data_IF_036488378910
#
_entry.id   IF_036488378910
#
_cell.length_a   1.000
_cell.length_b   1.000
_cell.length_c   1.000
_cell.angle_alpha   90.00
_cell.angle_beta   90.00
_cell.angle_gamma   90.00
#
_symmetry.space_group_name_H-M   'P 1'
#
loop_
_entity.id
_entity.type
_entity.pdbx_description
1 polymer ?
#
# COMPACT_ATOMS: atom_id res chain seq x y z
N UNK A 1 -1.00 -28.30 -8.40
CA UNK A 1 -1.00 -27.31 -8.32
C UNK A 1 -1.88 -26.18 -8.55
N UNK A 2 -1.85 -25.83 -10.06
CA UNK A 2 -2.99 -25.16 -10.61
C UNK A 2 -4.32 -24.86 -9.45
N UNK A 3 -4.92 -25.83 -9.58
CA UNK A 3 -6.61 -25.73 -8.71
C UNK A 3 -6.42 -25.49 -7.34
N UNK A 4 -5.01 -25.57 -6.59
CA UNK A 4 -4.96 -24.50 -5.18
C UNK A 4 -4.90 -23.21 -5.69
N UNK A 5 -4.01 -22.75 -6.26
CA UNK A 5 -3.57 -21.41 -6.61
C UNK A 5 -5.50 -20.77 -7.23
N UNK A 6 -6.33 -21.50 -7.93
CA UNK A 6 -7.53 -21.16 -8.51
C UNK A 6 -8.59 -20.40 -6.87
N UNK A 7 -8.70 -21.77 -6.22
CA UNK A 7 -9.23 -21.49 -4.95
C UNK A 7 -8.88 -20.48 -3.85
N UNK A 8 -7.53 -20.41 -3.66
CA UNK A 8 -6.90 -18.96 -3.02
C UNK A 8 -7.19 -17.57 -4.16
N UNK A 9 -7.33 -17.46 -5.14
CA UNK A 9 -7.83 -16.59 -5.87
C UNK A 9 -9.04 -16.16 -5.25
N UNK A 10 -9.57 -16.86 -5.53
CA UNK A 10 -11.50 -16.96 -5.43
C UNK A 10 -11.98 -16.65 -3.95
N UNK A 11 -10.85 -17.06 -2.81
CA UNK A 11 -10.96 -16.59 -1.56
C UNK A 11 -10.60 -15.28 -1.22
N UNK A 12 -9.94 -14.85 -2.00
CA UNK A 12 -9.27 -13.34 -2.10
C UNK A 12 -10.68 -12.15 -2.13
N UNK A 13 -11.36 -12.93 -3.80
CA UNK A 13 -12.60 -12.26 -4.16
C UNK A 13 -13.60 -12.45 -3.05
N UNK A 14 -14.07 -13.31 -1.71
CA UNK A 14 -14.71 -13.23 -0.51
C UNK A 14 -15.76 -14.65 -1.18
N UNK A 15 -14.86 -15.46 -1.63
CA UNK A 15 -15.97 -16.76 -1.61
C UNK A 15 -15.09 -17.72 -0.62
N UNK A 16 -16.21 -18.09 0.21
CA UNK A 16 -15.89 -19.56 0.83
C UNK A 16 -15.43 -20.19 0.15
N UNK A 17 -14.74 -21.59 1.48
CA UNK A 17 -14.44 -23.00 0.37
C UNK A 17 -15.16 -23.73 -0.56
N UNK A 18 -15.73 -23.67 0.46
CA UNK A 18 -16.99 -24.44 -0.48
C UNK A 18 -17.52 -23.72 -1.45
N UNK A 19 -17.85 -22.43 -1.58
CA UNK A 19 -18.20 -21.66 -2.77
C UNK A 19 -17.15 -21.47 -4.03
N UNK A 20 -15.58 -21.82 -3.41
CA UNK A 20 -14.88 -21.74 -4.35
C UNK A 20 -14.51 -22.79 -5.47
N UNK A 21 -15.08 -24.21 -4.55
CA UNK A 21 -14.85 -25.53 -5.04
C UNK A 21 -16.53 -25.63 -6.12
N UNK A 22 -17.43 -25.48 -5.39
CA UNK A 22 -18.57 -25.53 -5.91
C UNK A 22 -18.20 -24.51 -7.52
N UNK A 23 -17.84 -23.22 -7.37
CA UNK A 23 -18.23 -22.52 -8.48
C UNK A 23 -17.18 -22.68 -9.73
N UNK A 24 -15.94 -23.71 -8.96
CA UNK A 24 -15.05 -23.73 -10.15
C UNK A 24 -15.36 -25.22 -10.95
N UNK A 25 -15.77 -26.40 -9.93
CA UNK A 25 -16.98 -27.62 -10.52
C UNK A 25 -17.84 -27.18 -11.43
N UNK A 26 -18.83 -26.27 -11.26
CA UNK A 26 -19.78 -25.70 -12.30
C UNK A 26 -19.19 -24.55 -13.52
N UNK A 27 -18.03 -24.18 -13.13
CA UNK A 27 -17.51 -23.68 -14.62
C UNK A 27 -16.95 -24.89 -15.58
N UNK A 28 -16.50 -26.03 -14.71
CA UNK A 28 -15.65 -26.84 -15.82
C UNK A 28 -16.96 -28.05 -16.07
N UNK A 29 -17.80 -28.11 -15.36
CA UNK A 29 -18.92 -29.23 -15.74
C UNK A 29 -20.05 -28.82 -16.79
N UNK A 30 -20.08 -27.07 -16.84
CA UNK A 30 -21.17 -26.68 -17.44
C UNK A 30 -22.66 -26.69 -16.41
N UNK A 31 -24.13 -26.30 -17.21
CA UNK A 31 -25.16 -26.50 -16.46
C UNK A 31 -25.37 -28.07 -16.15
N UNK A 32 -25.59 -27.49 -14.50
CA UNK A 32 -25.35 -29.02 -13.76
C UNK A 32 -26.26 -28.90 -12.57
N UNK A 33 -27.13 -30.35 -12.14
CA UNK A 33 -27.71 -30.48 -11.00
C UNK A 33 -26.91 -29.89 -9.72
N UNK A 34 -27.37 -29.62 -8.32
CA UNK A 34 -26.92 -29.65 -7.53
C UNK A 34 -26.36 -31.15 -6.87
N UNK A 35 -26.77 -31.92 -6.98
CA UNK A 35 -26.52 -33.55 -6.29
C UNK A 35 -24.96 -33.47 -7.65
N UNK A 36 -25.21 -33.60 -8.61
CA UNK A 36 -23.60 -33.77 -9.34
C UNK A 36 -23.22 -32.40 -9.19
N UNK A 37 -23.13 -30.85 -8.55
CA UNK A 37 -21.72 -30.25 -8.21
C UNK A 37 -21.18 -30.54 -7.11
N UNK A 38 -22.30 -31.52 -6.23
CA UNK A 38 -21.92 -31.95 -5.27
C UNK A 38 -20.86 -32.85 -4.94
N UNK A 39 -20.74 -33.87 -5.80
CA UNK A 39 -19.77 -35.07 -6.19
C UNK A 39 -18.75 -34.27 -6.49
N UNK A 40 -18.71 -33.23 -7.51
CA UNK A 40 -17.63 -33.12 -8.90
C UNK A 40 -16.75 -32.06 -7.50
N UNK A 41 -17.97 -31.32 -6.76
CA UNK A 41 -16.87 -30.02 -5.93
C UNK A 41 -16.59 -30.73 -4.42
N UNK A 42 -16.77 -31.97 -4.13
CA UNK A 42 -16.16 -32.75 -2.78
C UNK A 42 -16.93 -31.57 -1.98
N UNK A 43 -18.52 -31.05 -2.04
CA UNK A 43 -18.98 -30.06 -1.21
C UNK A 43 -20.38 -30.97 -0.52
N UNK A 44 -20.07 -31.24 0.82
CA UNK A 44 -21.75 -32.20 1.74
C UNK A 44 -22.62 -31.88 0.72
N UNK A 45 -23.65 -33.00 0.43
CA UNK A 45 -24.80 -32.80 -0.17
C UNK A 45 -25.76 -31.96 0.91
N UNK A 46 -25.69 -31.89 2.03
CA UNK A 46 -26.51 -31.03 2.92
C UNK A 46 -25.63 -29.69 3.10
N UNK A 47 -24.75 -29.32 2.09
CA UNK A 47 -24.50 -27.95 2.13
C UNK A 47 -24.84 -27.38 0.94
N UNK A 48 -24.78 -28.37 -0.18
CA UNK A 48 -24.81 -27.94 -1.28
C UNK A 48 -25.74 -26.91 -2.11
N UNK A 49 -27.03 -27.01 -1.38
CA UNK A 49 -27.93 -26.03 -1.85
C UNK A 49 -27.79 -24.29 -1.58
N UNK A 50 -27.24 -24.54 0.06
CA UNK A 50 -26.76 -23.37 0.73
C UNK A 50 -26.00 -22.56 -0.16
N UNK A 51 -24.65 -23.55 -0.19
CA UNK A 51 -24.16 -23.01 -1.01
C UNK A 51 -23.63 -22.44 -2.82
N UNK A 52 -25.02 -22.89 -3.57
CA UNK A 52 -24.82 -22.85 -4.83
C UNK A 52 -26.36 -21.47 -4.67
N UNK A 53 -27.08 -20.94 -3.60
CA UNK A 53 -28.01 -19.95 -3.26
C UNK A 53 -27.22 -18.53 -3.28
N UNK A 54 -25.52 -18.73 -2.10
CA UNK A 54 -24.91 -18.12 -1.63
C UNK A 54 -24.08 -17.39 -2.87
N UNK A 55 -23.68 -18.45 -4.32
CA UNK A 55 -23.65 -18.41 -5.30
C UNK A 55 -24.10 -17.54 -6.16
N UNK A 56 -25.74 -17.56 -6.42
CA UNK A 56 -26.43 -17.09 -7.11
C UNK A 56 -26.91 -15.60 -6.51
N UNK A 57 -26.66 -15.43 -5.20
CA UNK A 57 -26.66 -14.20 -4.19
C UNK A 57 -25.83 -13.39 -4.72
N UNK A 58 -24.36 -13.82 -5.10
CA UNK A 58 -23.03 -13.25 -5.53
C UNK A 58 -23.37 -13.08 -6.69
N UNK A 59 -24.06 -13.39 -7.47
CA UNK A 59 -24.19 -13.19 -9.17
C UNK A 59 -22.84 -13.89 -9.81
N UNK A 60 -22.72 -15.50 -9.26
CA UNK A 60 -21.55 -16.11 -9.76
C UNK A 60 -22.27 -17.35 -9.95
N UNK A 61 -23.05 -17.61 -10.13
CA UNK A 61 -24.68 -18.62 -10.66
C UNK A 61 -25.27 -18.21 -11.11
N UNK A 62 -26.34 -18.96 -12.42
CA UNK A 62 -27.51 -18.62 -12.50
C UNK A 62 -28.60 -19.48 -12.46
N UNK A 63 -29.69 -19.65 -12.00
CA UNK A 63 -30.31 -20.88 -11.86
C UNK A 63 -31.11 -20.77 -13.02
N UNK A 64 -31.27 -22.06 -13.67
CA UNK A 64 -32.24 -22.15 -14.61
C UNK A 64 -32.90 -23.36 -14.29
N UNK A 65 -34.71 -22.97 -15.14
CA UNK A 65 -35.41 -23.62 -14.57
C UNK A 65 -35.42 -25.27 -15.30
N UNK A 66 -36.27 -25.78 -14.66
CA UNK A 66 -36.59 -27.50 -14.72
C UNK A 66 -36.88 -27.96 -13.33
N UNK A 67 -37.47 -29.56 -13.33
CA UNK A 67 -37.05 -29.73 -12.28
C UNK A 67 -36.78 -31.77 -12.59
N UNK A 68 -35.46 -31.45 -11.90
CA UNK A 68 -34.78 -30.97 -10.98
C UNK A 68 -33.97 -29.77 -11.60
N UNK A 69 -34.10 -28.45 -10.71
CA UNK A 69 -33.23 -27.22 -11.00
C UNK A 69 -31.98 -27.94 -11.74
N UNK A 70 -31.41 -27.31 -12.42
CA UNK A 70 -29.83 -27.00 -12.81
C UNK A 70 -29.71 -25.47 -12.86
N UNK A 71 -28.04 -25.75 -12.34
CA UNK A 71 -27.59 -24.18 -12.18
C UNK A 71 -26.39 -24.38 -13.23
N UNK A 72 -25.97 -23.02 -13.30
CA UNK A 72 -24.97 -22.24 -14.23
C UNK A 72 -24.21 -21.30 -14.02
N UNK A 73 -22.87 -21.61 -14.22
CA UNK A 73 -21.72 -20.73 -13.94
C UNK A 73 -21.72 -19.32 -14.99
N UNK A 74 -21.85 -18.26 -14.34
CA UNK A 74 -21.54 -16.90 -15.21
C UNK A 74 -19.87 -17.48 -15.50
N UNK A 75 -19.64 -17.12 -16.27
CA UNK A 75 -18.26 -16.70 -16.98
C UNK A 75 -17.14 -15.70 -15.70
N UNK A 76 -15.83 -16.76 -15.44
CA UNK A 76 -15.33 -16.03 -14.59
C UNK A 76 -14.91 -14.16 -14.84
N UNK A 77 -14.76 -13.72 -16.09
CA UNK A 77 -14.61 -12.65 -16.16
C UNK A 77 -15.74 -11.83 -15.58
N UNK A 78 -16.53 -12.16 -16.26
CA UNK A 78 -18.18 -11.17 -16.25
C UNK A 78 -18.17 -11.11 -14.56
N UNK A 79 -18.40 -12.28 -14.02
CA UNK A 79 -18.62 -12.60 -12.31
C UNK A 79 -17.82 -11.35 -11.65
N UNK A 80 -16.54 -11.76 -11.72
CA UNK A 80 -15.40 -11.65 -11.30
C UNK A 80 -14.99 -10.42 -11.40
N UNK A 81 -15.78 -9.42 -12.40
CA UNK A 81 -15.67 -7.97 -12.44
C UNK A 81 -16.85 -7.19 -11.90
N UNK A 82 -18.02 -7.94 -12.10
CA UNK A 82 -19.15 -7.53 -11.14
C UNK A 82 -18.82 -7.59 -9.24
N UNK A 83 -17.90 -8.25 -8.61
CA UNK A 83 -17.44 -8.68 -7.55
C UNK A 83 -16.64 -7.06 -7.63
N UNK A 84 -15.62 -7.24 -8.10
CA UNK A 84 -14.75 -5.80 -8.06
C UNK A 84 -15.38 -4.35 -8.48
N UNK A 85 -16.70 -4.49 -9.30
CA UNK A 85 -17.38 -3.16 -9.41
C UNK A 85 -18.37 -2.78 -8.07
N UNK A 86 -19.26 -3.97 -7.70
CA UNK A 86 -19.54 -3.34 -6.31
C UNK A 86 -18.56 -3.12 -5.21
N UNK A 87 -17.63 -3.22 -5.20
CA UNK A 87 -16.27 -3.72 -4.11
C UNK A 87 -16.06 -2.26 -3.78
N UNK A 88 -16.12 -1.63 -5.37
CA UNK A 88 -15.66 0.03 -5.39
C UNK A 88 -16.66 0.60 -5.64
N UNK A 89 -18.04 0.37 -5.72
CA UNK A 89 -19.31 1.23 -5.58
C UNK A 89 -18.87 1.11 -4.03
N UNK A 90 -18.82 0.23 -2.68
CA UNK A 90 -18.92 0.18 -1.67
C UNK A 90 -18.23 1.20 -1.37
N UNK A 91 -16.88 1.24 -1.98
CA UNK A 91 -15.83 1.73 -1.26
C UNK A 91 -16.29 3.61 -1.54
N UNK A 92 -16.97 3.62 -2.84
CA UNK A 92 -17.28 4.87 -2.80
C UNK A 92 -18.25 5.72 -2.19
N UNK A 93 -19.37 4.42 -1.27
CA UNK A 93 -19.97 5.03 -0.42
C UNK A 93 -19.50 5.15 0.90
N UNK A 94 -18.73 4.29 1.07
CA UNK A 94 -17.87 4.93 1.99
C UNK A 94 -17.12 5.95 2.12
N UNK A 95 -16.87 6.60 1.19
CA UNK A 95 -15.78 7.65 1.22
C UNK A 95 -16.86 8.55 1.00
N UNK A 96 -17.80 8.89 0.74
CA UNK A 96 -18.77 9.53 1.08
C UNK A 96 -19.38 10.09 2.01
N UNK A 97 -19.96 8.50 3.11
CA UNK A 97 -20.28 8.64 4.26
C UNK A 97 -18.99 9.60 5.38
N UNK A 98 -17.87 9.17 4.91
CA UNK A 98 -17.07 9.85 6.12
C UNK A 98 -17.11 11.14 5.60
N UNK A 99 -17.01 11.76 4.41
CA UNK A 99 -17.37 13.26 4.35
C UNK A 99 -18.88 13.71 5.06
N UNK A 100 -19.86 13.09 5.59
CA UNK A 100 -21.01 13.27 5.85
C UNK A 100 -20.75 13.48 7.56
N UNK A 101 -19.86 11.90 8.24
CA UNK A 101 -19.19 12.04 9.60
C UNK A 101 -19.04 12.98 9.79
N UNK A 102 -17.53 13.38 9.43
CA UNK A 102 -16.83 14.36 9.58
C UNK A 102 -16.97 15.94 9.46
N UNK A 103 -18.36 16.04 8.71
CA UNK A 103 -18.77 17.49 9.08
C UNK A 103 -19.98 17.33 10.11
N UNK A 104 -20.39 15.92 10.55
CA UNK A 104 -21.60 16.07 11.72
C UNK A 104 -21.20 16.02 13.09
N UNK A 105 -20.19 15.24 12.76
CA UNK A 105 -19.43 14.84 14.21
C UNK A 105 -18.04 16.37 14.56
N UNK A 106 -18.35 17.22 14.53
CA UNK A 106 -17.52 18.02 15.44
C UNK A 106 -16.97 17.70 16.72
N UNK A 107 -15.79 17.72 16.65
CA UNK A 107 -15.16 17.47 18.16
C UNK A 107 -15.86 18.62 19.19
N UNK A 108 -16.64 18.39 20.44
CA UNK A 108 -16.96 19.00 21.57
C UNK A 108 -15.98 20.55 21.30
N UNK A 109 -16.98 21.63 21.02
CA UNK A 109 -15.81 22.79 21.19
C UNK A 109 -16.27 23.16 22.85
N UNK A 110 -14.45 22.14 23.29
CA UNK A 110 -14.62 22.28 24.98
C UNK A 110 -13.80 20.94 24.97
N UNK A 111 -13.59 20.42 24.35
CA UNK A 111 -12.28 19.45 24.62
C UNK A 111 -11.21 19.64 25.20
N UNK A 112 -11.20 19.35 26.20
CA UNK A 112 -9.74 19.67 27.33
C UNK A 112 -8.55 19.72 26.26
N UNK A 113 -8.30 20.92 26.24
CA UNK A 113 -6.50 21.08 25.61
C UNK A 113 -6.08 19.66 26.45
N UNK A 114 -5.86 18.51 26.13
CA UNK A 114 -5.08 17.12 26.42
C UNK A 114 -3.75 17.98 27.00
N UNK A 115 -3.54 18.88 27.38
CA UNK A 115 -1.93 19.40 27.34
C UNK A 115 -1.50 18.30 28.32
N UNK A 116 -0.41 17.65 27.68
CA UNK A 116 0.59 16.75 28.33
C UNK A 116 0.07 15.59 28.02
N UNK A 117 -0.26 14.63 26.67
CA UNK A 117 -0.47 13.46 26.99
C UNK A 117 0.60 12.72 25.99
N UNK A 118 1.03 11.44 26.61
CA UNK A 118 2.32 10.81 25.54
C UNK A 118 1.67 9.61 25.26
N UNK A 119 1.45 9.64 24.00
CA UNK A 119 0.57 7.94 23.23
C UNK A 119 1.66 7.29 22.96
N UNK A 120 1.33 5.98 23.10
CA UNK A 120 2.29 4.79 22.78
C UNK A 120 1.15 4.31 21.74
N UNK A 121 2.15 3.94 19.90
CA UNK A 121 1.86 3.42 19.19
C UNK A 121 2.29 2.20 19.12
N UNK A 122 1.83 1.15 19.29
CA UNK A 122 2.13 -0.31 18.80
C UNK A 122 1.91 -0.77 17.65
N UNK A 123 2.24 -1.02 16.94
CA UNK A 123 1.77 -1.55 15.44
C UNK A 123 2.83 -3.12 14.72
N UNK A 124 2.24 -4.09 14.01
CA UNK A 124 2.77 -4.98 13.21
C UNK A 124 3.59 -4.64 11.96
N UNK A 125 2.94 -3.23 11.66
CA UNK A 125 3.05 -2.34 10.48
C UNK A 125 3.80 -1.14 10.42
N UNK A 126 4.77 -0.66 9.42
CA UNK A 126 5.18 0.77 9.00
C UNK A 126 3.89 1.51 9.27
N UNK A 127 2.93 1.22 8.54
CA UNK A 127 1.93 2.41 7.75
C UNK A 127 1.12 3.15 9.11
N UNK A 128 1.23 2.80 10.43
CA UNK A 128 0.63 3.71 11.44
C UNK A 128 1.44 4.72 11.66
N UNK A 129 2.75 4.46 11.57
CA UNK A 129 3.90 5.60 11.83
C UNK A 129 3.99 6.50 10.72
N UNK A 130 3.77 6.31 9.07
CA UNK A 130 3.62 6.96 8.45
C UNK A 130 2.13 7.60 8.03
N UNK A 131 1.06 6.73 8.43
CA UNK A 131 -0.26 7.54 8.98
C UNK A 131 -0.43 8.54 9.55
N UNK A 132 0.28 8.69 10.83
CA UNK A 132 0.59 9.17 11.80
C UNK A 132 1.67 10.77 11.03
N UNK A 133 2.59 10.52 10.76
CA UNK A 133 3.50 11.13 9.90
C UNK A 133 2.88 12.23 8.78
N UNK A 134 2.02 11.28 8.44
CA UNK A 134 0.84 12.44 7.28
C UNK A 134 0.46 13.12 8.06
N UNK A 135 -0.75 12.90 8.66
CA UNK A 135 -1.75 13.98 9.52
C UNK A 135 -0.55 15.17 10.24
N UNK A 136 0.50 14.76 10.90
CA UNK A 136 0.99 15.73 10.80
C UNK A 136 1.69 16.58 10.42
N UNK A 137 2.00 16.46 8.85
CA UNK A 137 2.44 17.16 7.81
C UNK A 137 1.51 18.14 7.29
N UNK A 138 0.45 17.38 7.34
CA UNK A 138 -1.26 17.96 6.94
C UNK A 138 -1.37 19.36 7.69
N UNK A 139 -1.04 19.03 9.18
CA UNK A 139 -1.32 20.08 9.98
C UNK A 139 -0.52 21.49 9.91
N UNK A 140 0.99 21.19 9.56
CA UNK A 140 2.18 22.20 9.70
C UNK A 140 2.09 23.13 9.15
N UNK A 141 2.57 24.06 9.60
CA UNK A 141 2.02 25.68 9.11
C UNK A 141 3.39 26.61 9.14
N UNK A 142 4.42 26.32 9.68
CA UNK A 142 5.72 27.02 10.05
C UNK A 142 6.74 26.28 9.62
N UNK A 143 7.14 25.06 10.05
CA UNK A 143 8.24 24.14 9.67
C UNK A 143 7.96 22.76 10.24
N UNK A 144 8.45 21.26 9.15
CA UNK A 144 8.44 20.22 9.79
C UNK A 144 10.16 19.59 9.66
N UNK A 145 10.22 19.08 10.97
CA UNK A 145 12.09 18.36 10.36
C UNK A 145 11.46 17.42 10.61
N UNK A 146 12.16 16.13 9.78
CA UNK A 146 12.38 14.96 10.35
C UNK A 146 13.46 14.36 9.83
N UNK A 147 13.83 13.23 10.63
CA UNK A 147 14.86 12.33 10.84
C UNK A 147 14.48 10.63 10.96
N UNK A 148 15.50 10.02 9.53
CA UNK A 148 14.72 9.14 8.79
C UNK A 148 16.41 8.48 8.87
N UNK A 149 15.70 7.20 8.34
CA UNK A 149 17.28 6.14 8.00
C UNK A 149 17.61 6.81 6.97
N UNK A 150 16.60 5.67 6.03
CA UNK A 150 17.04 5.90 4.41
C UNK A 150 16.35 6.65 3.73
N UNK A 151 15.75 8.12 4.04
CA UNK A 151 14.89 8.44 3.31
C UNK A 151 13.48 8.18 2.84
N UNK A 152 13.23 6.90 3.21
CA UNK A 152 12.03 6.23 2.99
C UNK A 152 10.75 7.17 2.63
N UNK A 153 9.84 7.06 1.71
CA UNK A 153 8.91 7.82 1.15
C UNK A 153 7.87 7.60 0.33
N UNK A 154 7.15 6.43 1.14
CA UNK A 154 5.64 5.89 0.91
C UNK A 154 4.47 7.37 0.18
N UNK A 155 4.53 6.64 -1.24
CA UNK A 155 3.43 7.89 -2.02
C UNK A 155 2.83 8.27 -1.39
N UNK A 156 1.87 8.14 -0.34
CA UNK A 156 0.68 9.17 0.63
C UNK A 156 2.20 10.50 1.55
N UNK A 157 2.84 9.65 1.89
CA UNK A 157 4.20 10.97 2.78
C UNK A 157 4.36 12.18 1.74
N UNK A 158 5.09 11.10 0.62
CA UNK A 158 5.57 12.07 -0.51
C UNK A 158 4.20 13.16 -0.97
N UNK A 159 3.08 12.51 -0.71
CA UNK A 159 2.31 13.85 -1.53
C UNK A 159 2.08 14.78 -0.39
N UNK A 160 1.93 14.71 0.93
CA UNK A 160 2.07 14.84 1.86
C UNK A 160 2.94 15.73 2.43
N UNK A 161 4.13 15.96 2.30
CA UNK A 161 5.01 16.66 2.11
C UNK A 161 4.81 17.50 1.05
N UNK A 162 5.22 17.20 -0.24
CA UNK A 162 4.70 17.96 -1.11
C UNK A 162 3.35 19.37 -1.17
N UNK A 163 2.61 19.46 -0.67
CA UNK A 163 1.20 19.88 0.01
C UNK A 163 2.12 20.59 0.97
N UNK A 164 2.67 20.54 1.84
CA UNK A 164 2.94 20.68 3.10
C UNK A 164 4.20 22.03 2.38
N UNK A 165 5.23 21.85 1.57
CA UNK A 165 6.23 22.47 0.82
C UNK A 165 4.93 23.68 0.25
N UNK A 166 4.17 23.24 -0.58
CA UNK A 166 3.49 24.18 -1.48
C UNK A 166 2.60 25.31 -0.50
N UNK A 167 2.34 24.69 0.80
CA UNK A 167 1.61 25.71 1.88
C UNK A 167 3.21 26.61 2.38
N UNK A 168 4.07 26.66 1.79
CA UNK A 168 5.06 27.49 2.29
C UNK A 168 6.03 27.00 3.78
N UNK A 169 5.54 26.04 4.09
CA UNK A 169 6.26 25.08 5.38
C UNK A 169 7.68 25.08 4.74
N UNK A 170 8.88 25.12 5.83
CA UNK A 170 10.09 24.37 6.07
C UNK A 170 10.15 23.39 6.25
N UNK A 171 10.58 22.22 5.13
CA UNK A 171 10.49 21.07 5.60
C UNK A 171 11.68 20.69 5.43
N UNK A 172 12.49 19.98 6.34
CA UNK A 172 13.90 19.81 7.16
C UNK A 172 14.40 18.42 7.23
N UNK A 173 15.08 17.64 6.25
CA UNK A 173 15.02 15.87 6.44
C UNK A 173 16.63 15.58 6.62
N UNK A 174 16.57 14.87 7.76
CA UNK A 174 17.91 14.45 8.40
C UNK A 174 18.18 12.83 7.84
N UNK A 175 18.86 12.87 7.10
CA UNK A 175 19.49 11.04 7.09
C UNK A 175 20.07 10.60 7.81
N UNK A 176 19.95 9.42 8.17
CA UNK A 176 20.92 8.87 9.29
C UNK A 176 21.96 7.60 8.91
N UNK A 177 21.74 6.75 7.94
CA UNK A 177 22.39 5.85 7.17
C UNK A 177 23.68 6.12 6.03
N UNK A 178 24.59 6.10 5.72
CA UNK A 178 25.17 6.44 4.73
C UNK A 178 24.61 6.34 3.03
N UNK A 179 24.53 7.31 2.57
CA UNK A 179 23.74 6.91 1.23
C UNK A 179 24.49 6.17 0.39
N UNK A 180 23.73 5.05 0.01
CA UNK A 180 23.62 4.33 -1.21
C UNK A 180 22.69 4.66 -2.09
N UNK A 181 22.88 3.98 -2.99
CA UNK A 181 22.00 3.89 -4.76
C UNK A 181 20.42 3.90 -4.03
N UNK A 182 20.12 3.52 -3.24
CA UNK A 182 18.34 3.90 -3.14
C UNK A 182 18.35 5.04 -1.81
N UNK A 183 19.00 5.00 -1.35
CA UNK A 183 18.85 6.44 -0.32
C UNK A 183 19.10 8.15 -0.96
N UNK A 184 19.89 7.80 -2.32
CA UNK A 184 20.56 8.65 -2.98
C UNK A 184 18.91 9.18 -3.83
N UNK A 185 18.45 8.20 -4.45
CA UNK A 185 17.08 8.69 -5.17
C UNK A 185 16.24 9.44 -4.51
N UNK A 186 15.97 8.66 -3.42
CA UNK A 186 15.27 9.00 -2.07
C UNK A 186 15.50 10.77 -1.94
N UNK A 187 16.78 11.02 -1.49
CA UNK A 187 16.93 12.24 -1.18
C UNK A 187 16.73 13.39 -2.31
N UNK A 188 17.35 12.60 -3.49
CA UNK A 188 17.22 13.76 -4.53
C UNK A 188 15.83 14.20 -5.16
N UNK A 189 14.76 13.09 -4.48
CA UNK A 189 13.38 13.33 -4.39
C UNK A 189 12.93 14.31 -3.71
N UNK A 190 13.49 14.28 -2.79
CA UNK A 190 13.09 15.48 -1.44
C UNK A 190 13.58 16.90 -1.88
N UNK A 191 14.64 16.65 -2.40
CA UNK A 191 15.43 17.92 -2.84
C UNK A 191 14.55 18.52 -3.94
N UNK A 192 14.33 17.82 -4.78
CA UNK A 192 13.30 18.44 -5.94
C UNK A 192 11.91 18.49 -5.39
N UNK A 193 11.45 18.25 -4.81
CA UNK A 193 10.11 18.85 -4.15
C UNK A 193 10.02 20.02 -3.16
N UNK A 194 11.44 20.80 -2.40
CA UNK A 194 11.76 21.74 -2.16
C UNK A 194 12.26 21.56 -0.52
N UNK A 195 12.55 20.21 -0.10
CA UNK A 195 12.92 19.79 0.98
C UNK A 195 14.21 19.82 0.90
N UNK A 196 14.60 20.67 2.37
CA UNK A 196 16.09 20.77 2.35
C UNK A 196 16.29 19.49 3.29
N UNK A 197 17.65 18.74 2.49
CA UNK A 197 18.17 17.54 3.23
C UNK A 197 19.32 17.89 3.72
N UNK A 198 19.82 16.66 4.78
CA UNK A 198 21.18 16.91 5.07
C UNK A 198 21.36 15.47 5.99
N UNK A 199 22.73 14.95 6.21
CA UNK A 199 22.89 13.49 6.44
C UNK A 199 23.66 13.67 7.87
N UNK A 200 23.67 12.71 8.57
CA UNK A 200 24.24 12.52 9.89
C UNK A 200 24.39 11.32 10.16
N UNK A 201 25.49 10.62 10.14
CA UNK A 201 26.22 9.08 9.86
C UNK A 201 25.89 8.94 11.67
N UNK A 202 24.82 7.66 11.64
CA UNK A 202 24.89 7.35 13.36
C UNK A 202 23.82 5.82 12.82
N UNK A 203 24.85 4.79 13.78
CA UNK A 203 23.95 3.48 13.52
C UNK A 203 22.89 3.19 14.83
N UNK A 204 22.72 4.13 15.60
CA UNK A 204 21.50 4.30 16.45
C UNK A 204 20.77 5.77 17.18
N UNK A 205 19.86 5.33 16.00
CA UNK A 205 19.00 6.58 16.72
C UNK A 205 17.61 6.53 16.13
N UNK A 206 16.29 6.48 16.68
CA UNK A 206 15.24 6.83 16.18
C UNK A 206 14.54 7.81 15.34
N UNK A 207 13.84 7.07 14.54
CA UNK A 207 13.23 7.91 13.42
C UNK A 207 12.38 9.49 14.85
N UNK A 208 12.25 10.50 13.96
CA UNK A 208 11.87 11.03 14.55
C UNK A 208 10.72 12.22 13.82
N UNK A 209 9.96 12.96 13.87
CA UNK A 209 9.22 13.90 13.00
C UNK A 209 8.87 14.79 14.44
N UNK A 210 8.91 16.42 13.63
CA UNK A 210 8.93 17.22 14.52
C UNK A 210 8.05 18.15 13.87
N UNK A 211 6.52 18.78 14.49
CA UNK A 211 5.94 19.80 13.57
C UNK A 211 5.88 20.96 14.33
N UNK A 212 6.42 22.24 13.85
CA UNK A 212 5.88 23.59 14.52
C UNK A 212 6.56 24.12 16.01
N UNK A 213 7.84 22.68 16.63
CA UNK A 213 7.37 23.11 17.71
C UNK A 213 6.19 22.53 18.98
N UNK A 214 5.46 22.00 18.45
CA UNK A 214 3.83 21.56 18.50
C UNK A 214 3.75 20.79 18.85
N UNK A 215 3.97 19.43 18.14
CA UNK A 215 4.20 17.81 17.92
C UNK A 215 5.18 17.24 17.76
N UNK A 216 5.55 15.91 18.41
CA UNK A 216 6.66 15.01 17.97
C UNK A 216 5.72 13.86 17.92
N UNK A 217 6.38 12.89 17.17
CA UNK A 217 6.39 11.46 16.67
C UNK A 217 8.09 11.00 16.78
N UNK A 218 7.96 9.99 17.74
CA UNK A 218 9.24 8.82 17.39
C UNK A 218 9.24 7.59 17.14
N UNK A 219 9.58 7.04 17.18
CA UNK A 219 9.78 5.75 16.25
C UNK A 219 10.95 4.94 17.12
N UNK A 220 10.91 4.20 17.85
CA UNK A 220 11.72 3.60 18.73
C UNK A 220 12.02 1.96 18.13
N UNK A 221 11.84 1.73 17.22
CA UNK A 221 12.38 0.02 16.57
C UNK A 221 13.73 0.38 16.69
N UNK A 222 15.29 -0.21 17.43
CA UNK A 222 16.20 -0.62 17.81
C UNK A 222 16.17 -2.04 16.81
N UNK A 223 17.21 -1.96 16.12
CA UNK A 223 17.55 -3.14 15.19
C UNK A 223 17.39 -4.34 15.50
N UNK A 224 16.23 -4.97 15.61
CA UNK A 224 15.78 -6.10 16.19
C UNK A 224 15.84 -7.15 14.45
N UNK A 225 17.18 -7.27 14.00
CA UNK A 225 16.89 -8.40 13.20
C UNK A 225 16.99 -9.79 13.36
N UNK A 226 16.30 -10.14 15.12
CA UNK A 226 16.35 -11.79 15.19
C UNK A 226 14.75 -11.92 15.86
N UNK A 227 14.13 -11.24 15.71
CA UNK A 227 12.85 -11.92 16.40
C UNK A 227 11.42 -12.04 15.10
N UNK A 228 10.64 -12.89 15.21
CA UNK A 228 9.85 -13.31 14.30
C UNK A 228 7.84 -12.22 14.31
N UNK A 229 8.24 -11.77 15.54
CA UNK A 229 7.60 -11.01 16.13
C UNK A 229 7.60 -9.30 16.09
N UNK A 230 7.88 -8.62 14.85
CA UNK A 230 7.98 -7.36 14.58
C UNK A 230 7.26 -6.61 15.29
N UNK A 231 7.19 -5.92 16.75
CA UNK A 231 6.27 -4.79 16.68
C UNK A 231 6.79 -3.27 17.13
N UNK A 232 6.30 -2.51 16.07
CA UNK A 232 7.01 -1.05 15.48
C UNK A 232 6.09 -0.11 17.10
N UNK A 233 7.20 0.30 18.18
CA UNK A 233 6.71 1.23 19.08
C UNK A 233 6.84 2.25 18.25
N UNK A 234 5.81 3.14 18.37
CA UNK A 234 6.56 5.16 18.55
C UNK A 234 5.64 5.56 19.00
N UNK A 235 6.14 6.97 19.90
CA UNK A 235 5.52 7.36 20.61
C UNK A 235 5.13 8.94 20.17
N UNK A 236 4.18 9.33 19.96
CA UNK A 236 3.78 10.49 19.91
C UNK A 236 3.09 11.47 20.75
N UNK A 237 3.75 12.59 20.96
CA UNK A 237 3.20 13.50 21.90
C UNK A 237 2.87 15.06 21.41
N UNK A 238 2.07 15.45 22.17
CA UNK A 238 1.80 17.21 22.31
C UNK A 238 2.47 18.37 23.73
N UNK A 239 2.89 17.13 24.13
CA UNK A 239 3.26 17.83 25.92
C UNK A 239 4.53 19.10 25.39
N UNK A 240 4.12 20.03 25.53
CA UNK A 240 4.99 21.33 25.46
C UNK A 240 6.72 20.94 26.20
N UNK A 241 6.80 20.00 27.17
CA UNK A 241 7.86 20.18 27.83
C UNK A 241 8.66 19.10 26.83
N UNK A 242 8.43 18.20 26.71
CA UNK A 242 8.90 16.79 25.44
C UNK A 242 9.23 17.38 24.29
N UNK A 243 8.01 17.85 24.22
CA UNK A 243 8.58 18.82 22.52
C UNK A 243 9.49 19.82 22.51
N UNK A 244 9.07 20.61 23.42
CA UNK A 244 10.83 21.58 23.58
C UNK A 244 11.88 20.90 23.30
N UNK A 245 12.04 19.85 24.23
CA UNK A 245 13.20 19.24 23.93
C UNK A 245 13.84 18.26 22.81
N UNK A 246 12.99 17.85 22.70
CA UNK A 246 13.32 17.20 21.10
C UNK A 246 13.45 18.09 20.10
N UNK A 247 12.31 19.03 20.00
CA UNK A 247 12.62 20.46 18.85
C UNK A 247 13.90 20.71 18.83
N UNK A 248 14.42 21.20 19.91
CA UNK A 248 15.39 21.56 20.35
C UNK A 248 17.17 20.86 19.65
N UNK A 249 16.52 19.44 20.36
CA UNK A 249 17.61 18.49 19.77
C UNK A 249 17.79 18.42 17.93
N UNK A 250 16.64 18.10 17.74
CA UNK A 250 16.60 18.01 16.28
C UNK A 250 16.93 19.31 15.35
N UNK A 251 17.00 20.63 16.67
CA UNK A 251 17.83 21.63 15.53
C UNK A 251 18.86 21.52 15.16
N UNK A 252 19.36 21.20 16.86
CA UNK A 252 20.97 20.66 16.76
C UNK A 252 21.60 19.94 15.88
N UNK A 253 20.66 18.72 15.73
CA UNK A 253 21.03 17.36 14.82
C UNK A 253 21.31 17.91 13.77
N UNK A 254 20.37 18.69 12.97
CA UNK A 254 20.26 19.95 11.88
C UNK A 254 21.49 20.77 11.59
N UNK A 255 21.68 21.28 12.76
CA UNK A 255 22.73 22.38 12.39
C UNK A 255 24.40 21.58 12.39
N UNK A 256 24.46 20.11 12.79
CA UNK A 256 25.73 19.54 12.86
C UNK A 256 25.86 18.79 11.90
N UNK A 257 24.90 18.21 11.14
CA UNK A 257 24.73 17.49 10.35
C UNK A 257 25.05 17.96 8.53
N UNK A 258 25.61 16.81 7.90
CA UNK A 258 26.63 17.43 6.84
C UNK A 258 25.54 17.57 5.60
N UNK A 259 26.10 18.80 4.74
CA UNK A 259 25.01 18.86 3.70
C UNK A 259 25.41 17.71 2.72
N UNK A 260 24.39 17.25 1.67
CA UNK A 260 24.47 16.10 0.65
C UNK A 260 24.91 17.13 -0.39
N UNK A 261 26.52 17.24 -1.22
CA UNK A 261 26.33 16.96 -2.63
C UNK A 261 25.58 15.41 -3.48
N UNK A 262 24.28 15.97 -3.56
CA UNK A 262 23.47 15.15 -4.82
C UNK A 262 24.33 15.34 -6.39
N UNK A 263 25.24 15.94 -6.47
CA UNK A 263 26.19 15.81 -8.15
C UNK A 263 26.88 14.84 -8.15
N UNK A 264 27.66 14.32 -7.72
CA UNK A 264 29.02 13.23 -6.99
C UNK A 264 28.80 12.09 -6.93
N UNK A 265 27.17 11.52 -7.68
CA UNK A 265 27.00 10.28 -7.40
C UNK A 265 26.30 9.98 -9.26
N UNK A 266 27.36 9.43 -9.91
CA UNK A 266 26.53 9.19 -11.20
C UNK A 266 26.56 7.35 -11.84
N UNK A 267 27.72 7.10 -10.59
CA UNK A 267 27.38 5.30 -10.57
C UNK A 267 26.47 4.89 -10.19
N UNK A 268 25.75 5.25 -8.56
CA UNK A 268 24.26 5.12 -7.92
C UNK A 268 22.97 5.30 -9.22
N UNK A 269 23.34 6.18 -10.57
CA UNK A 269 22.17 6.59 -11.01
C UNK A 269 21.93 5.33 -12.12
N UNK A 270 23.22 4.82 -12.63
CA UNK A 270 23.48 3.81 -13.79
C UNK A 270 23.28 2.27 -12.82
N UNK A 271 23.40 2.10 -12.00
CA UNK A 271 23.15 0.43 -11.06
C UNK A 271 21.63 1.00 -10.95
N UNK A 272 20.62 1.75 -10.72
CA UNK A 272 19.59 1.09 -10.19
C UNK A 272 18.92 1.79 -11.46
N UNK A 273 19.25 2.64 -12.66
CA UNK A 273 18.59 2.06 -14.09
C UNK A 273 18.39 0.66 -14.57
N UNK A 274 20.32 -0.14 -14.46
CA UNK A 274 20.04 -1.23 -14.46
C UNK A 274 19.08 -2.61 -13.55
N UNK A 275 19.30 -2.35 -12.25
CA UNK A 275 18.12 -2.84 -11.13
C UNK A 275 17.11 -2.79 -11.88
N UNK A 276 16.38 -1.38 -12.11
CA UNK A 276 15.15 -1.58 -12.60
C UNK A 276 14.83 -2.17 -13.93
N UNK A 277 15.86 -2.40 -14.41
CA UNK A 277 15.67 -2.64 -15.51
C UNK A 277 15.92 -4.39 -16.00
N UNK A 278 16.79 -4.85 -15.01
CA UNK A 278 16.86 -6.33 -14.97
C UNK A 278 15.57 -6.66 -14.37
N UNK A 279 14.97 -5.90 -13.09
CA UNK A 279 13.76 -6.70 -12.50
C UNK A 279 12.31 -6.32 -13.40
N UNK A 280 12.27 -4.87 -14.39
CA UNK A 280 11.56 -5.26 -15.31
C UNK A 280 11.47 -6.17 -16.01
N UNK A 281 12.50 -6.84 -16.48
CA UNK A 281 12.75 -7.75 -17.81
C UNK A 281 12.09 -9.07 -16.91
N UNK A 282 13.05 -9.62 -15.96
CA UNK A 282 12.62 -10.62 -14.58
C UNK A 282 10.85 -10.71 -14.83
N UNK A 283 9.90 -9.42 -14.46
CA UNK A 283 8.89 -8.97 -14.36
C UNK A 283 8.64 -9.75 -15.85
N UNK A 284 8.90 -9.01 -16.78
CA UNK A 284 8.09 -9.50 -18.33
C UNK A 284 8.33 -10.96 -19.26
N UNK A 285 9.14 -11.21 -18.44
CA UNK A 285 9.83 -12.67 -18.45
C UNK A 285 9.13 -13.79 -18.28
N UNK A 286 8.92 -13.44 -16.70
CA UNK A 286 8.06 -14.28 -15.49
C UNK A 286 6.31 -14.37 -16.49
N UNK A 287 6.19 -13.26 -16.91
CA UNK A 287 4.75 -13.02 -17.21
C UNK A 287 4.54 -13.68 -18.43
N UNK A 288 5.30 -13.44 -19.70
CA UNK A 288 5.53 -14.01 -20.70
C UNK A 288 5.16 -15.52 -20.63
N UNK A 289 6.65 -16.51 -19.41
CA UNK A 289 6.56 -17.71 -19.67
C UNK A 289 5.38 -18.51 -19.08
N UNK A 290 4.49 -17.73 -18.46
CA UNK A 290 3.40 -18.11 -17.66
C UNK A 290 2.37 -17.75 -18.49
N UNK A 291 1.96 -16.95 -19.42
CA UNK A 291 1.66 -17.17 -20.81
C UNK A 291 1.75 -17.82 -21.50
N UNK A 292 3.21 -18.09 -22.07
CA UNK A 292 3.22 -18.80 -23.26
C UNK A 292 3.31 -20.81 -22.65
N UNK A 293 2.98 -20.87 -21.38
CA UNK A 293 2.63 -22.27 -20.84
C UNK A 293 1.16 -22.38 -20.53
N UNK A 294 0.31 -20.90 -20.32
CA UNK A 294 -1.03 -21.38 -20.52
C UNK A 294 -1.76 -21.03 -22.02
N UNK A 295 -0.99 -20.76 -22.99
CA UNK A 295 -2.14 -20.54 -24.08
C UNK A 295 -0.93 -20.10 -25.35
N UNK A 296 -0.62 -21.68 -25.69
CA UNK A 296 0.59 -22.02 -26.54
C UNK A 296 0.07 -21.29 -27.98
N UNK A 297 -0.91 -21.08 -27.95
CA UNK A 297 -1.66 -20.77 -29.57
C UNK A 297 -2.22 -19.89 -29.77
N UNK A 298 -2.39 -18.53 -28.86
CA UNK A 298 -2.76 -16.93 -28.67
C UNK A 298 -2.21 -16.41 -29.50
N UNK A 299 -0.98 -15.83 -29.91
CA UNK A 299 -0.01 -15.28 -30.89
C UNK A 299 -0.18 -13.89 -30.31
N UNK A 300 -0.61 -13.83 -28.94
CA UNK A 300 -0.87 -12.55 -28.60
C UNK A 300 0.48 -11.53 -28.44
N UNK A 301 1.12 -10.84 -29.09
CA UNK A 301 2.40 -10.65 -28.51
C UNK A 301 2.50 -9.21 -27.65
N UNK A 302 2.87 -8.93 -26.73
CA UNK A 302 3.01 -8.03 -25.80
C UNK A 302 4.31 -7.17 -26.37
N UNK A 303 3.79 -5.64 -26.55
CA UNK A 303 4.54 -4.72 -26.97
C UNK A 303 4.84 -4.53 -25.53
N UNK A 304 6.36 -3.86 -25.14
CA UNK A 304 6.69 -3.06 -23.99
C UNK A 304 6.34 -1.57 -24.17
N UNK A 305 6.18 -1.01 -23.05
CA UNK A 305 5.58 0.18 -22.80
C UNK A 305 6.96 1.18 -23.93
N UNK A 306 8.32 1.01 -23.19
CA UNK A 306 9.04 1.42 -24.02
C UNK A 306 9.09 1.33 -26.01
N UNK A 307 8.29 0.89 -26.38
CA UNK A 307 8.19 0.87 -27.69
C UNK A 307 6.91 1.65 -28.42
N UNK A 308 6.20 2.01 -27.78
CA UNK A 308 5.44 3.01 -27.90
C UNK A 308 5.63 4.18 -27.86
N UNK A 309 6.98 4.65 -27.14
CA UNK A 309 7.30 6.13 -27.28
C UNK A 309 8.42 6.60 -28.37
N UNK A 310 8.70 5.50 -29.32
CA UNK A 310 9.67 5.36 -30.27
C UNK A 310 8.68 5.96 -31.66
N UNK A 311 7.59 5.06 -31.62
CA UNK A 311 6.63 5.32 -33.01
C UNK A 311 5.88 6.68 -33.05
N UNK A 312 6.07 7.24 -32.11
CA UNK A 312 5.65 8.26 -32.13
C UNK A 312 6.04 9.86 -32.54
N UNK A 313 7.38 9.15 -32.52
CA UNK A 313 8.78 10.50 -32.71
C UNK A 313 8.52 10.59 -34.72
N UNK A 314 8.11 9.31 -34.99
CA UNK A 314 8.78 9.12 -36.82
C UNK A 314 7.78 9.88 -37.21
N UNK A 315 6.37 10.11 -36.76
CA UNK A 315 5.14 10.39 -37.14
C UNK A 315 4.53 11.98 -36.80
N UNK A 316 5.48 13.08 -36.68
CA UNK A 316 5.68 14.73 -36.13
C UNK A 316 6.71 15.18 -37.10
#
# INVERSE_FOLDING_TARGET
MVQKEILEILRRFGLSDYESRAYVSLVLMGPSKAGDISKSSDVPQSKIYEVLEQLTYKQLVEVLGGRPLEFKAVLPEVALRNILSNREKEIGDLKSNIKILSSSLKPAAGGSTIVGGIWSIKSKTRDEFFNKTVEMFDRAKEYAYAVTRDFSRPSRLAESVKKCIRRGVKVKVVGMEAINSISYYRAKWYKKDGAEIKFFETKIHPRIVVIDGKEVLMRLDNDIRKETDFQFNSVWSQDPSLVKVIDVYVKNLWDTAKTIDLRKTPEAEAQLEEENYEVGKGMTAFVKGIMAQRFPNTGVVFKSVSEQDENDAELS
#
